data_IF_335761360543
#
_entry.id   IF_335761360543
#
_cell.length_a   1.000
_cell.length_b   1.000
_cell.length_c   1.000
_cell.angle_alpha   90.00
_cell.angle_beta   90.00
_cell.angle_gamma   90.00
#
_symmetry.space_group_name_H-M   'P 1'
#
loop_
_entity.id
_entity.type
_entity.pdbx_description
1 polymer ?
#
# COMPACT_ATOMS: atom_id res chain seq x y z
N UNK A 1 -5.77 -1.14 -1.40
CA UNK A 1 -4.74 -0.19 -1.31
C UNK A 1 -3.29 0.34 -1.05
N UNK A 2 -2.70 0.71 -1.36
CA UNK A 2 -1.76 0.63 -1.17
C UNK A 2 -1.45 2.38 -0.03
N UNK A 3 -0.37 1.73 1.15
CA UNK A 3 0.06 3.05 2.05
C UNK A 3 1.33 3.65 2.14
N UNK A 4 1.54 4.71 2.65
CA UNK A 4 2.73 4.69 2.33
C UNK A 4 3.68 4.81 4.17
N UNK A 5 4.99 4.38 4.47
CA UNK A 5 4.88 4.89 5.96
C UNK A 5 5.98 5.80 5.42
N UNK A 6 5.46 6.89 6.18
CA UNK A 6 6.33 7.75 6.81
C UNK A 6 6.90 7.02 8.19
N UNK A 7 8.90 7.21 8.10
CA UNK A 7 9.32 7.09 9.45
C UNK A 7 8.77 7.59 10.43
N UNK A 8 8.23 7.01 11.48
CA UNK A 8 8.55 7.75 12.98
C UNK A 8 9.14 8.59 13.01
N UNK A 9 8.80 10.18 13.57
CA UNK A 9 9.91 10.96 14.00
C UNK A 9 9.91 10.64 15.51
N UNK A 10 11.08 10.00 15.41
CA UNK A 10 11.99 9.50 16.62
C UNK A 10 11.16 10.61 18.31
N UNK A 11 10.75 10.26 18.40
CA UNK A 11 10.00 10.49 20.02
C UNK A 11 10.00 10.06 21.06
N UNK A 12 11.06 9.86 21.67
CA UNK A 12 11.54 9.13 22.77
C UNK A 12 10.49 8.97 23.72
N UNK A 13 10.41 7.27 24.35
CA UNK A 13 10.62 6.78 25.74
C UNK A 13 9.04 6.98 26.56
N UNK A 14 8.82 6.09 26.96
CA UNK A 14 8.80 5.78 28.80
C UNK A 14 8.29 3.89 28.80
N UNK A 15 9.98 3.85 29.05
CA UNK A 15 10.13 2.58 29.55
C UNK A 15 8.99 2.53 31.04
N UNK A 16 8.04 1.53 31.51
CA UNK A 16 7.67 1.30 32.87
C UNK A 16 7.69 0.08 33.19
N UNK A 17 8.67 -0.63 33.70
CA UNK A 17 8.95 -1.75 34.83
C UNK A 17 7.76 -1.66 35.66
N UNK A 18 7.24 -2.68 36.45
CA UNK A 18 6.75 -2.53 37.64
C UNK A 18 6.60 -4.60 37.71
N UNK A 19 7.11 -5.22 38.29
CA UNK A 19 6.62 -6.27 39.04
C UNK A 19 5.52 -7.13 39.65
N UNK A 20 5.29 -8.22 39.40
CA UNK A 20 3.94 -8.93 39.90
C UNK A 20 3.50 -8.88 41.28
N UNK A 21 2.21 -8.62 41.41
CA UNK A 21 1.87 -9.12 42.99
C UNK A 21 0.69 -10.31 42.87
N UNK A 22 0.88 -11.39 43.10
CA UNK A 22 -0.11 -12.46 43.33
C UNK A 22 -0.73 -12.25 44.65
N UNK A 23 -2.58 -12.66 43.97
CA UNK A 23 -3.81 -12.48 45.25
C UNK A 23 -4.17 -13.85 44.87
N UNK A 24 -4.20 -14.91 45.13
CA UNK A 24 -5.25 -15.60 45.33
C UNK A 24 -6.61 -15.40 45.47
N UNK A 25 -7.68 -15.02 44.92
CA UNK A 25 -8.44 -15.30 45.12
C UNK A 25 -9.19 -16.44 44.12
N UNK A 26 -10.07 -17.36 45.10
CA UNK A 26 -11.04 -18.52 44.92
C UNK A 26 -12.22 -18.32 44.34
N UNK A 27 -12.19 -17.94 43.19
CA UNK A 27 -13.79 -18.14 42.08
C UNK A 27 -14.05 -19.73 41.78
N UNK A 28 -15.00 -20.16 42.53
CA UNK A 28 -15.89 -21.50 42.23
C UNK A 28 -16.07 -20.92 40.64
N UNK A 29 -15.44 -22.37 39.90
CA UNK A 29 -15.75 -22.31 38.19
C UNK A 29 -17.01 -22.74 38.23
N UNK A 30 -17.82 -22.19 37.85
CA UNK A 30 -18.82 -22.51 37.31
C UNK A 30 -18.78 -22.50 35.68
N UNK A 31 -18.64 -23.87 35.49
CA UNK A 31 -18.54 -25.19 34.25
C UNK A 31 -19.60 -25.10 33.15
N UNK A 32 -19.17 -23.09 32.86
CA UNK A 32 -20.18 -22.61 31.51
C UNK A 32 -19.48 -23.88 30.31
N UNK A 33 -20.21 -25.02 29.78
CA UNK A 33 -20.07 -25.46 28.80
C UNK A 33 -19.42 -24.44 27.78
N UNK A 34 -17.76 -24.69 27.05
CA UNK A 34 -18.12 -24.09 26.10
C UNK A 34 -18.26 -24.75 25.01
N UNK A 35 -19.56 -23.85 24.37
CA UNK A 35 -20.12 -24.59 23.21
C UNK A 35 -18.89 -24.45 22.55
N UNK A 36 -18.14 -25.15 21.46
CA UNK A 36 -17.21 -24.81 20.52
C UNK A 36 -17.80 -24.14 19.36
N UNK A 37 -17.06 -23.07 19.19
CA UNK A 37 -17.23 -22.02 18.45
C UNK A 37 -17.38 -22.49 16.95
N UNK A 38 -18.60 -22.40 16.42
CA UNK A 38 -18.30 -23.55 14.51
C UNK A 38 -16.98 -22.65 14.14
N UNK A 39 -16.25 -24.05 13.65
CA UNK A 39 -14.85 -23.55 12.66
C UNK A 39 -15.45 -22.23 11.90
N UNK A 40 -14.40 -21.10 12.16
CA UNK A 40 -15.10 -19.77 11.30
C UNK A 40 -14.92 -20.04 10.13
N UNK A 41 -16.54 -20.06 9.37
CA UNK A 41 -16.93 -20.63 8.30
C UNK A 41 -16.12 -19.26 7.16
N UNK A 42 -15.59 -19.99 6.41
CA UNK A 42 -14.85 -18.96 5.26
C UNK A 42 -13.41 -19.01 5.61
N UNK A 43 -12.11 -20.42 5.49
CA UNK A 43 -11.34 -20.18 5.07
C UNK A 43 -10.70 -19.43 4.13
N UNK A 44 -10.60 -18.20 3.96
CA UNK A 44 -10.44 -17.20 2.28
C UNK A 44 -9.24 -17.76 1.72
N UNK A 45 -9.48 -18.41 0.76
CA UNK A 45 -8.44 -19.70 0.02
C UNK A 45 -7.51 -18.52 -0.66
N UNK A 46 -6.31 -18.95 -0.20
CA UNK A 46 -4.58 -18.18 -0.14
C UNK A 46 -4.53 -17.48 -2.20
N UNK A 47 -5.49 -16.82 -2.65
CA UNK A 47 -5.38 -16.34 -3.73
C UNK A 47 -4.93 -15.13 -3.85
N UNK A 48 -3.36 -14.69 -4.27
CA UNK A 48 -3.15 -13.48 -4.37
C UNK A 48 -3.95 -11.96 -4.55
N UNK A 49 -4.55 -11.96 -3.23
CA UNK A 49 -4.91 -10.40 -2.58
C UNK A 49 -3.91 -9.64 -2.24
N UNK A 50 -3.37 -8.68 -2.06
CA UNK A 50 -2.46 -7.72 -1.40
C UNK A 50 -2.04 -8.29 -0.42
N UNK A 51 -0.73 -8.99 -0.66
CA UNK A 51 0.17 -10.30 -0.45
C UNK A 51 0.44 -9.15 1.25
N UNK A 52 0.45 -10.26 2.42
CA UNK A 52 1.13 -9.51 3.33
C UNK A 52 0.07 -8.28 4.10
N UNK A 53 -0.62 -7.95 3.44
CA UNK A 53 -1.77 -7.14 3.94
C UNK A 53 -2.96 -7.23 4.70
N UNK A 54 -3.78 -6.31 5.20
CA UNK A 54 -4.23 -6.58 6.30
C UNK A 54 -6.19 -5.90 5.97
N UNK A 55 -6.94 -6.43 6.03
CA UNK A 55 -8.53 -6.20 6.00
C UNK A 55 -8.85 -4.63 6.53
N UNK A 56 -9.88 -4.02 5.58
CA UNK A 56 -9.87 -2.52 5.83
C UNK A 56 -11.04 -2.81 6.80
N UNK A 57 -11.49 -1.64 7.59
CA UNK A 57 -12.51 -1.45 8.26
C UNK A 57 -13.76 -0.49 7.63
N UNK A 58 -14.95 -0.66 8.24
CA UNK A 58 -15.95 -0.25 7.06
C UNK A 58 -15.67 1.47 6.72
N UNK A 59 -15.49 2.23 5.71
CA UNK A 59 -15.34 3.73 5.81
C UNK A 59 -13.85 3.86 6.03
N UNK A 60 -12.53 3.13 6.54
CA UNK A 60 -11.51 3.59 6.71
C UNK A 60 -10.97 4.54 5.88
N UNK A 61 -11.12 4.03 4.37
CA UNK A 61 -10.64 5.03 3.38
C UNK A 61 -11.55 5.41 2.38
N UNK A 62 -12.46 6.58 2.79
CA UNK A 62 -13.33 6.85 2.17
C UNK A 62 -13.38 7.31 0.72
N UNK A 63 -12.31 7.66 0.13
CA UNK A 63 -11.94 7.63 -1.29
C UNK A 63 -11.68 6.56 -1.74
N UNK A 64 -11.73 5.38 -1.41
CA UNK A 64 -11.34 3.62 -2.35
C UNK A 64 -12.98 3.57 -3.02
N UNK A 65 -12.94 3.51 -3.85
CA UNK A 65 -14.24 2.70 -4.59
C UNK A 65 -14.06 1.35 -5.32
N UNK A 66 -14.91 0.70 -5.51
CA UNK A 66 -15.06 -0.30 -6.13
C UNK A 66 -15.96 0.02 -7.34
N UNK A 67 -14.74 -0.54 -8.50
CA UNK A 67 -15.26 -0.18 -9.76
C UNK A 67 -16.14 -1.23 -10.31
N UNK A 68 -17.53 -1.45 -10.80
CA UNK A 68 -18.08 -2.27 -11.20
C UNK A 68 -19.28 -2.28 -12.30
N UNK A 69 -18.92 -3.37 -12.80
CA UNK A 69 -19.68 -3.64 -14.26
C UNK A 69 -20.81 -4.67 -14.32
N UNK A 70 -21.97 -4.46 -14.62
CA UNK A 70 -23.01 -5.39 -14.81
C UNK A 70 -22.69 -6.33 -13.34
N UNK A 71 -22.64 -5.62 -12.14
CA UNK A 71 -22.63 -6.25 -10.84
C UNK A 71 -21.05 -7.17 -10.47
N UNK A 72 -20.31 -7.10 -11.30
CA UNK A 72 -19.63 -7.47 -11.26
C UNK A 72 -18.18 -6.47 -11.36
N UNK A 73 -16.98 -6.70 -10.32
CA UNK A 73 -15.85 -6.26 -10.32
C UNK A 73 -15.38 -6.11 -11.37
N UNK A 74 -15.19 -4.51 -11.86
CA UNK A 74 -14.02 -4.77 -13.00
C UNK A 74 -12.99 -3.67 -13.07
N UNK A 75 -12.05 -4.50 -12.35
CA UNK A 75 -10.48 -4.90 -12.73
C UNK A 75 -10.00 -6.17 -12.08
N UNK A 76 -9.02 -6.31 -13.23
CA UNK A 76 -8.18 -7.68 -13.33
C UNK A 76 -8.56 -9.10 -13.10
N UNK A 77 -9.13 -9.14 -12.39
CA UNK A 77 -9.40 -10.55 -12.31
C UNK A 77 -10.69 -11.00 -10.99
N UNK A 78 -11.13 -12.04 -10.95
CA UNK A 78 -12.73 -12.48 -10.29
C UNK A 78 -12.24 -13.03 -8.69
N UNK A 79 -12.74 -11.61 -7.87
CA UNK A 79 -11.86 -11.96 -6.33
C UNK A 79 -13.45 -12.82 -5.84
N UNK A 80 -12.49 -13.91 -5.14
CA UNK A 80 -13.53 -14.64 -3.79
C UNK A 80 -14.18 -13.86 -2.97
N UNK A 81 -15.77 -14.42 -2.97
CA UNK A 81 -16.17 -13.58 -1.59
C UNK A 81 -15.42 -14.35 -0.38
N UNK A 82 -15.14 -13.41 0.96
CA UNK A 82 -15.88 -11.71 0.85
C UNK A 82 -14.93 -10.99 0.17
N UNK A 83 -15.47 -9.63 -0.68
CA UNK A 83 -14.80 -9.20 -1.17
C UNK A 83 -14.45 -7.58 -0.42
N UNK A 84 -13.99 -8.31 1.17
CA UNK A 84 -13.16 -6.62 1.60
C UNK A 84 -12.44 -6.19 1.36
N UNK A 85 -11.97 -4.92 1.68
CA UNK A 85 -11.30 -4.07 0.83
C UNK A 85 -9.32 -4.59 2.06
N UNK A 86 -8.66 -4.71 1.24
CA UNK A 86 -7.47 -4.62 1.98
C UNK A 86 -6.98 -3.13 2.04
N UNK A 87 -5.84 -3.51 3.43
CA UNK A 87 -4.69 -2.13 3.07
C UNK A 87 -3.25 -2.60 3.33
N UNK A 88 -2.41 -2.12 2.73
CA UNK A 88 -0.96 -2.69 3.10
C UNK A 88 0.13 -1.16 3.03
N UNK A 89 1.10 -1.35 3.82
CA UNK A 89 2.00 -0.59 4.04
C UNK A 89 3.13 -0.80 3.80
N UNK A 90 3.76 0.41 2.92
CA UNK A 90 4.79 -0.22 2.14
C UNK A 90 5.99 1.37 2.41
N UNK A 91 7.42 0.47 1.87
CA UNK A 91 8.28 1.93 2.08
C UNK A 91 8.30 2.54 0.36
N UNK A 92 8.57 3.82 0.41
CA UNK A 92 8.55 4.00 -1.14
C UNK A 92 10.65 3.81 -1.23
N UNK A 93 10.56 3.34 -2.67
CA UNK A 93 11.81 2.90 -2.84
C UNK A 93 12.27 3.84 -3.85
N UNK A 94 13.77 4.65 -3.95
CA UNK A 94 14.20 5.36 -4.54
C UNK A 94 14.54 4.66 -6.27
N UNK A 95 14.13 5.79 -6.94
CA UNK A 95 14.16 5.68 -8.58
C UNK A 95 15.65 4.72 -9.13
N UNK A 96 16.62 5.33 -8.29
CA UNK A 96 18.30 4.42 -9.50
C UNK A 96 17.96 3.05 -8.46
N UNK A 97 17.72 3.14 -7.24
CA UNK A 97 17.09 1.62 -6.32
C UNK A 97 16.86 0.45 -7.32
N UNK A 98 15.51 1.27 -7.35
CA UNK A 98 14.39 0.66 -8.15
C UNK A 98 14.76 0.15 -9.65
N UNK A 99 15.20 1.14 -10.45
CA UNK A 99 16.23 0.84 -11.88
C UNK A 99 16.84 -0.25 -11.68
N UNK A 100 17.99 -0.37 -10.83
CA UNK A 100 18.86 -1.63 -10.69
C UNK A 100 18.20 -2.87 -10.18
N UNK A 101 17.35 -2.86 -9.60
CA UNK A 101 16.75 -4.31 -9.21
C UNK A 101 15.97 -4.84 -10.70
N UNK A 102 15.08 -3.92 -11.35
CA UNK A 102 14.87 -4.28 -12.61
C UNK A 102 15.98 -4.59 -14.10
N UNK A 103 16.88 -3.98 -13.72
CA UNK A 103 17.87 -3.97 -14.84
C UNK A 103 18.08 -5.78 -14.67
N UNK A 104 18.40 -6.40 -13.65
CA UNK A 104 18.40 -8.02 -13.61
C UNK A 104 16.91 -8.29 -14.17
N UNK A 105 16.27 -8.61 -15.45
CA UNK A 105 15.37 -9.20 -15.37
C UNK A 105 14.60 -8.27 -16.94
N UNK A 106 13.59 -7.13 -16.61
CA UNK A 106 12.92 -6.45 -17.19
C UNK A 106 13.75 -5.68 -18.15
N UNK A 107 14.86 -5.55 -17.95
CA UNK A 107 16.42 -4.69 -18.71
C UNK A 107 16.31 -3.56 -18.71
N UNK A 108 17.26 -2.37 -19.33
CA UNK A 108 17.67 -1.43 -19.15
C UNK A 108 16.45 -0.47 -19.56
N UNK A 109 16.28 0.66 -18.79
CA UNK A 109 15.11 1.71 -19.33
C UNK A 109 13.70 0.42 -18.82
N UNK A 110 13.43 0.08 -17.69
CA UNK A 110 11.73 -0.23 -17.76
C UNK A 110 11.56 -0.10 -16.40
N UNK A 111 12.60 0.64 -15.63
CA UNK A 111 11.81 2.00 -14.35
C UNK A 111 12.13 3.36 -15.56
N UNK A 112 10.77 4.06 -15.55
CA UNK A 112 10.90 5.41 -16.09
C UNK A 112 10.95 6.37 -15.07
N UNK A 113 11.22 8.22 -16.10
CA UNK A 113 11.07 9.21 -14.80
C UNK A 113 9.38 9.54 -14.32
N UNK A 114 8.73 8.89 -14.88
CA UNK A 114 7.12 9.16 -14.69
C UNK A 114 6.78 7.87 -13.55
N UNK A 115 7.42 6.78 -13.15
CA UNK A 115 7.50 5.51 -12.82
C UNK A 115 7.90 6.29 -10.75
N UNK A 116 7.33 5.58 -9.86
CA UNK A 116 8.08 5.78 -8.62
C UNK A 116 7.45 4.12 -8.53
N UNK A 117 8.86 3.74 -7.42
CA UNK A 117 8.14 1.82 -6.74
C UNK A 117 8.45 1.93 -5.35
N UNK A 118 7.18 1.09 -4.78
CA UNK A 118 7.19 0.73 -3.56
C UNK A 118 6.70 -0.41 -3.52
N UNK A 119 7.66 -0.73 -1.96
CA UNK A 119 7.51 -2.08 -1.46
C UNK A 119 8.73 -2.85 -0.01
N UNK A 120 8.59 -3.95 -0.21
CA UNK A 120 10.35 -4.87 0.73
C UNK A 120 10.75 -4.97 -0.09
N UNK A 121 12.59 -4.50 0.05
CA UNK A 121 13.47 -5.69 -1.06
C UNK A 121 12.94 -6.72 -0.98
N UNK A 122 12.67 -7.10 0.52
CA UNK A 122 12.63 -9.23 0.77
C UNK A 122 11.57 -9.61 0.26
N UNK A 123 10.79 -8.78 -0.21
CA UNK A 123 9.05 -8.98 -1.00
C UNK A 123 8.65 -9.35 0.24
N UNK A 124 7.47 -10.48 -0.34
CA UNK A 124 6.34 -11.01 1.01
C UNK A 124 4.89 -10.01 1.33
N UNK A 125 5.40 -8.43 0.56
CA UNK A 125 4.63 -7.58 1.06
C UNK A 125 4.11 -6.66 -0.53
N UNK A 126 3.05 -6.82 -0.72
CA UNK A 126 2.79 -6.12 -2.39
C UNK A 126 1.87 -6.08 -2.88
N UNK A 127 0.99 -5.04 -3.58
CA UNK A 127 0.12 -5.40 -4.33
C UNK A 127 0.24 -6.28 -5.24
N UNK A 128 -0.96 -6.53 -5.44
CA UNK A 128 -1.18 -8.00 -6.74
C UNK A 128 -1.83 -8.07 -7.61
N UNK A 129 -2.37 -9.01 -8.43
CA UNK A 129 -3.60 -8.84 -9.58
C UNK A 129 -4.55 -8.48 -8.90
N UNK A 130 -5.61 -7.57 -9.54
CA UNK A 130 -6.87 -6.88 -9.42
C UNK A 130 -6.72 -5.36 -8.69
N UNK A 131 -5.18 -5.30 -8.01
CA UNK A 131 -4.97 -4.25 -7.34
C UNK A 131 -4.51 -3.07 -8.25
N UNK A 132 -4.56 -3.01 -9.54
CA UNK A 132 -4.25 -2.28 -10.72
C UNK A 132 -4.88 -1.03 -10.87
N UNK A 133 -4.71 0.57 -10.42
CA UNK A 133 -5.23 1.49 -10.99
C UNK A 133 -5.94 1.73 -9.28
N UNK A 134 -5.37 0.99 -8.49
CA UNK A 134 -5.44 1.34 -7.02
C UNK A 134 -4.64 2.70 -6.79
N UNK A 135 -4.55 2.77 -5.05
CA UNK A 135 -3.92 4.78 -5.21
C UNK A 135 -2.89 4.06 -3.86
N UNK A 136 -2.06 4.49 -3.97
CA UNK A 136 -0.48 4.54 -3.43
C UNK A 136 -0.85 5.94 -2.72
N UNK A 137 -1.50 5.86 -1.69
CA UNK A 137 -1.35 6.98 -0.47
C UNK A 137 -0.16 7.23 0.44
N UNK A 138 0.00 8.46 0.49
CA UNK A 138 1.12 8.80 1.27
C UNK A 138 0.37 10.20 2.41
N UNK A 139 0.94 9.77 3.95
CA UNK A 139 0.36 10.94 4.64
C UNK A 139 1.16 11.93 5.16
N UNK A 140 1.32 13.42 4.77
CA UNK A 140 2.11 14.33 4.56
C UNK A 140 1.69 15.23 5.64
N UNK A 141 1.95 15.57 6.58
CA UNK A 141 1.21 16.66 7.42
C UNK A 141 0.24 16.29 7.79
N UNK A 142 -0.36 15.57 8.15
CA UNK A 142 -1.52 14.90 8.70
C UNK A 142 -2.42 14.66 7.61
N UNK A 143 -2.24 15.09 6.09
CA UNK A 143 -2.88 15.58 4.87
C UNK A 143 -2.76 14.24 4.05
N UNK A 144 -3.61 12.99 3.74
CA UNK A 144 -3.38 12.41 2.17
C UNK A 144 -3.55 12.87 1.56
N UNK A 145 -2.02 12.11 0.73
CA UNK A 145 -2.11 12.55 -0.20
C UNK A 145 -1.57 11.31 -1.69
N UNK A 146 -2.51 11.17 -2.62
CA UNK A 146 -2.36 10.16 -3.66
C UNK A 146 -1.06 10.25 -4.61
N UNK A 147 -0.03 9.77 -4.08
CA UNK A 147 1.15 9.65 -4.43
C UNK A 147 1.76 9.12 -5.90
N UNK A 148 1.01 7.94 -5.65
CA UNK A 148 1.02 7.31 -7.41
C UNK A 148 -0.33 6.00 -7.09
N UNK A 149 -0.68 5.28 -8.91
CA UNK A 149 -1.15 4.57 -9.32
C UNK A 149 -0.79 3.49 -9.26
N UNK A 150 -1.32 2.44 -8.91
CA UNK A 150 -0.51 1.34 -8.91
C UNK A 150 -0.47 0.45 -10.21
N UNK A 151 0.02 0.31 -10.96
CA UNK A 151 0.30 -0.18 -12.23
C UNK A 151 0.90 -1.33 -12.59
N UNK A 152 2.22 -1.59 -12.18
CA UNK A 152 2.41 -3.17 -12.97
C UNK A 152 3.60 -3.73 -11.94
N UNK A 153 4.21 -5.05 -12.32
CA UNK A 153 5.21 -5.21 -11.05
C UNK A 153 5.50 -6.82 -12.10
N UNK A 154 6.88 -7.44 -10.93
CA UNK A 154 7.48 -8.83 -11.60
C UNK A 154 7.05 -9.89 -10.26
N UNK A 155 5.90 -10.57 -10.71
CA UNK A 155 5.63 -11.66 -9.74
C UNK A 155 4.52 -10.75 -8.69
N UNK A 156 4.44 -11.48 -7.22
CA UNK A 156 3.58 -10.53 -6.51
C UNK A 156 4.87 -11.09 -5.05
N UNK A 157 5.23 -9.48 -4.50
CA UNK A 157 5.57 -10.07 -3.19
C UNK A 157 7.03 -11.20 -3.12
N UNK A 158 7.81 -10.37 -4.82
CA UNK A 158 8.79 -11.21 -4.73
C UNK A 158 10.08 -10.66 -4.11
N UNK A 159 11.16 -11.15 -4.00
CA UNK A 159 12.71 -10.51 -3.74
C UNK A 159 13.05 -9.26 -4.62
N UNK A 160 13.26 -8.40 -4.48
CA UNK A 160 13.86 -7.40 -5.13
C UNK A 160 13.17 -7.12 -6.02
N UNK A 161 11.77 -7.40 -6.31
CA UNK A 161 10.65 -6.99 -7.37
C UNK A 161 9.78 -5.90 -6.35
N UNK A 162 9.64 -5.18 -6.11
CA UNK A 162 8.81 -4.01 -5.88
C UNK A 162 7.65 -3.81 -6.61
N UNK A 163 6.85 -3.28 -6.21
CA UNK A 163 5.35 -3.25 -7.07
C UNK A 163 5.77 -1.27 -7.71
N UNK A 164 5.60 -1.68 -9.02
CA UNK A 164 5.63 0.05 -9.69
C UNK A 164 4.23 0.75 -10.12
N UNK A 165 4.39 2.36 -9.95
CA UNK A 165 3.06 2.86 -9.81
C UNK A 165 3.75 4.51 -10.72
N UNK A 166 2.44 4.41 -11.63
CA UNK A 166 2.64 5.54 -11.99
C UNK A 166 3.06 6.74 -11.13
N UNK A 167 3.72 7.77 -10.98
CA UNK A 167 4.20 9.33 -10.73
C UNK A 167 3.59 10.50 -10.42
N UNK A 168 2.34 10.78 -9.92
CA UNK A 168 0.88 11.96 -10.18
C UNK A 168 1.97 13.40 -10.01
N UNK A 169 3.22 13.07 -9.52
CA UNK A 169 4.45 13.96 -9.40
C UNK A 169 4.70 14.35 -10.95
N UNK A 170 5.01 13.46 -11.64
CA UNK A 170 6.06 13.58 -12.78
C UNK A 170 4.09 13.97 -13.76
N UNK A 171 3.42 13.39 -13.65
CA UNK A 171 2.04 13.73 -14.72
C UNK A 171 1.11 15.14 -13.73
N UNK A 172 1.82 15.78 -12.86
CA UNK A 172 1.12 17.31 -12.96
C UNK A 172 0.38 18.35 -13.34
N UNK A 173 1.55 18.48 -14.73
CA UNK A 173 0.52 19.20 -15.55
C UNK A 173 -0.38 18.87 -16.30
N UNK A 174 -0.36 17.06 -16.85
CA UNK A 174 -1.45 16.91 -17.29
C UNK A 174 -2.63 16.73 -16.45
N UNK A 175 -2.84 16.70 -15.01
CA UNK A 175 -3.82 16.39 -13.57
C UNK A 175 -4.48 17.62 -14.11
N UNK A 176 -3.51 18.34 -13.87
CA UNK A 176 -4.02 19.85 -13.64
C UNK A 176 -4.70 20.35 -14.72
N UNK A 177 -5.10 19.85 -15.92
CA UNK A 177 -5.17 20.34 -17.05
C UNK A 177 -6.33 20.24 -17.31
N UNK A 178 -6.43 18.95 -17.05
CA UNK A 178 -7.93 17.85 -17.26
C UNK A 178 -9.15 17.95 -15.58
N UNK A 179 -8.35 18.08 -14.50
CA UNK A 179 -9.28 18.27 -13.99
C UNK A 179 -8.65 19.38 -12.59
N UNK A 180 -9.83 20.14 -13.34
CA UNK A 180 -9.89 21.35 -12.75
C UNK A 180 -10.11 21.43 -11.15
N UNK A 181 -9.50 22.65 -10.39
CA UNK A 181 -9.42 22.54 -8.85
C UNK A 181 -8.56 21.60 -8.05
N UNK A 182 -7.95 20.46 -8.82
CA UNK A 182 -7.24 19.83 -7.80
C UNK A 182 -5.89 20.63 -7.85
N UNK A 183 -5.70 19.98 -6.22
CA UNK A 183 -4.77 20.18 -5.16
C UNK A 183 -3.70 19.53 -5.44
N UNK A 184 -2.23 19.58 -5.81
CA UNK A 184 -0.93 18.85 -5.97
C UNK A 184 -0.09 20.04 -4.92
N UNK A 185 0.36 18.70 -3.66
CA UNK A 185 1.34 19.16 -3.08
C UNK A 185 2.53 18.37 -3.60
N UNK A 186 3.46 19.67 -3.31
CA UNK A 186 5.54 19.20 -3.79
C UNK A 186 6.42 19.85 -4.23
N UNK A 187 7.84 19.85 -3.96
CA UNK A 187 8.40 21.02 -4.57
C UNK A 187 9.12 20.35 -5.90
N UNK A 188 8.41 20.90 -6.91
CA UNK A 188 9.00 20.76 -8.17
C UNK A 188 10.66 21.63 -8.60
N UNK A 189 11.50 20.63 -8.27
CA UNK A 189 12.51 21.14 -8.58
C UNK A 189 12.62 20.85 -9.77
N UNK A 190 12.06 22.25 -10.94
CA UNK A 190 12.14 22.51 -12.43
C UNK A 190 13.52 22.08 -12.36
N UNK A 191 13.68 20.94 -13.33
CA UNK A 191 15.14 20.78 -14.40
C UNK A 191 14.78 22.08 -15.22
N UNK A 192 15.35 22.74 -14.68
CA UNK A 192 15.28 24.85 -15.49
C UNK A 192 16.57 23.96 -16.61
N UNK A 193 15.98 24.03 -17.95
CA UNK A 193 17.10 23.85 -19.17
C UNK A 193 17.18 24.99 -19.32
N UNK A 194 19.06 25.47 -18.51
CA UNK A 194 19.71 26.23 -18.62
C UNK A 194 20.71 25.99 -20.14
N UNK A 195 19.55 26.72 -20.92
CA UNK A 195 20.07 27.10 -22.49
C UNK A 195 21.43 28.27 -22.32
N UNK A 196 22.37 28.09 -22.86
CA UNK A 196 23.32 28.93 -22.69
C UNK A 196 23.36 30.57 -22.81
N UNK A 197 24.32 30.84 -22.66
CA UNK A 197 25.51 31.55 -23.29
C UNK A 197 26.75 31.50 -22.81
N UNK A 198 28.02 31.31 -24.26
CA UNK A 198 28.63 32.36 -24.88
C UNK A 198 30.01 31.14 -25.23
#
# INVERSE_FOLDING_TARGET
MVVSRIPPALGGGCLRILTPLLLLASAASLRAARIPAPPACGKPQRLNRIVGGEDSTDAEWPWVVSIQKNGTHHCAVPLPHPQTLQKLEVPIIDSEVCSRLYWRGAGQGAITEDMLCAGYLEGRRDACLGDSGGPLMCQVEGTWLLAGIISWGEGCAERNRPGVYISLAAHRSWVMRIVQGAQLRGHSQGGARRGAPS
#
